data_IF_383169399116
#
_entry.id   IF_383169399116
#
_cell.length_a   1.000
_cell.length_b   1.000
_cell.length_c   1.000
_cell.angle_alpha   90.00
_cell.angle_beta   90.00
_cell.angle_gamma   90.00
#
_symmetry.space_group_name_H-M   'P 1'
#
loop_
_entity.id
_entity.type
_entity.pdbx_description
1 polymer ?
#
# COMPACT_ATOMS: atom_id res chain seq x y z
N UNK A 1 0.14 -17.36 -30.86
CA UNK A 1 -1.04 -16.95 -30.84
C UNK A 1 -1.34 -16.25 -30.59
N UNK A 2 -2.76 -15.06 -31.08
CA UNK A 2 -2.52 -14.01 -31.24
C UNK A 2 -3.46 -13.42 -29.53
N UNK A 3 -2.92 -12.16 -29.24
CA UNK A 3 -3.31 -11.56 -27.72
C UNK A 3 -4.67 -12.13 -27.64
N UNK A 4 -6.03 -11.78 -28.01
CA UNK A 4 -6.97 -12.28 -27.88
C UNK A 4 -7.18 -13.58 -27.57
N UNK A 5 -6.46 -14.87 -28.14
CA UNK A 5 -6.39 -16.09 -27.47
C UNK A 5 -5.83 -16.41 -26.43
N UNK A 6 -5.05 -15.75 -26.57
CA UNK A 6 -4.08 -15.23 -25.05
C UNK A 6 -4.86 -14.85 -23.63
N UNK A 7 -5.99 -14.12 -24.50
CA UNK A 7 -6.58 -13.39 -23.29
C UNK A 7 -7.64 -14.16 -22.98
N UNK A 8 -8.45 -14.78 -24.36
CA UNK A 8 -9.48 -15.97 -23.73
C UNK A 8 -8.71 -17.48 -22.97
N UNK A 9 -7.84 -17.58 -23.11
CA UNK A 9 -6.99 -18.33 -22.49
C UNK A 9 -7.18 -17.99 -20.93
N UNK A 10 -6.56 -17.01 -20.78
CA UNK A 10 -5.73 -16.42 -19.87
C UNK A 10 -7.54 -16.45 -19.01
N UNK A 11 -8.32 -15.82 -19.54
CA UNK A 11 -9.50 -15.81 -18.29
C UNK A 11 -10.53 -17.17 -18.28
N UNK A 12 -10.27 -17.93 -18.94
CA UNK A 12 -10.56 -19.37 -18.74
C UNK A 12 -9.88 -19.93 -17.51
N UNK A 13 -8.39 -19.95 -17.39
CA UNK A 13 -8.21 -20.09 -16.54
C UNK A 13 -8.05 -19.69 -15.16
N UNK A 14 -8.38 -18.08 -15.13
CA UNK A 14 -9.10 -17.30 -14.33
C UNK A 14 -10.40 -18.06 -13.39
N UNK A 15 -11.51 -17.87 -14.14
CA UNK A 15 -12.77 -18.78 -14.13
C UNK A 15 -13.64 -17.91 -13.32
N UNK A 16 -13.21 -16.38 -13.81
CA UNK A 16 -13.94 -14.96 -13.08
C UNK A 16 -13.38 -13.58 -13.58
N UNK A 17 -14.91 -12.97 -13.83
CA UNK A 17 -14.39 -11.43 -14.32
C UNK A 17 -12.94 -10.89 -13.90
N UNK A 18 -12.32 -10.48 -14.53
CA UNK A 18 -11.12 -10.36 -14.30
C UNK A 18 -10.69 -8.64 -15.53
N UNK A 19 -9.81 -7.76 -14.77
CA UNK A 19 -9.13 -6.55 -15.40
C UNK A 19 -8.73 -7.05 -16.86
N UNK A 20 -8.25 -6.20 -17.39
CA UNK A 20 -6.95 -6.05 -18.49
C UNK A 20 -5.59 -6.24 -17.91
N UNK A 21 -5.42 -5.64 -17.07
CA UNK A 21 -3.85 -5.50 -16.74
C UNK A 21 -3.65 -6.88 -16.04
N UNK A 22 -5.22 -7.69 -14.87
CA UNK A 22 -5.25 -8.43 -14.35
C UNK A 22 -4.55 -9.53 -15.57
N UNK A 23 -5.72 -9.96 -16.38
CA UNK A 23 -5.02 -11.02 -17.27
C UNK A 23 -3.89 -10.93 -18.04
N UNK A 24 -3.35 -9.96 -18.33
CA UNK A 24 -2.21 -9.30 -18.75
C UNK A 24 -1.01 -10.05 -17.44
N UNK A 25 -1.41 -9.28 -15.92
CA UNK A 25 -0.22 -10.54 -14.84
C UNK A 25 -0.09 -11.70 -15.23
N UNK A 26 -1.35 -12.21 -15.23
CA UNK A 26 -1.85 -14.12 -15.33
C UNK A 26 -0.70 -14.61 -16.50
N UNK A 27 -0.78 -13.86 -17.63
CA UNK A 27 0.10 -14.45 -18.75
C UNK A 27 1.53 -14.35 -18.43
N UNK A 28 1.81 -12.98 -18.09
CA UNK A 28 3.18 -12.97 -17.40
C UNK A 28 3.68 -13.11 -16.45
N UNK A 29 3.32 -13.89 -15.35
CA UNK A 29 3.25 -14.79 -14.46
C UNK A 29 3.80 -16.25 -14.87
N UNK A 30 3.25 -17.09 -15.58
CA UNK A 30 3.00 -18.00 -16.22
C UNK A 30 3.49 -18.17 -17.45
N UNK A 31 4.12 -16.95 -18.23
CA UNK A 31 5.00 -16.79 -19.42
C UNK A 31 4.43 -17.27 -20.68
N UNK A 32 3.25 -16.95 -20.68
CA UNK A 32 2.66 -17.69 -21.22
C UNK A 32 2.69 -16.38 -22.93
N UNK A 33 3.09 -15.25 -22.60
CA UNK A 33 3.70 -14.56 -23.63
C UNK A 33 4.78 -14.81 -24.90
N UNK A 34 5.45 -15.94 -24.68
CA UNK A 34 6.30 -16.61 -24.82
C UNK A 34 5.52 -17.16 -26.22
N UNK A 35 4.41 -17.37 -26.46
CA UNK A 35 3.49 -18.03 -27.16
C UNK A 35 2.93 -17.02 -28.03
N UNK A 36 2.99 -15.60 -28.18
CA UNK A 36 2.31 -14.70 -29.07
C UNK A 36 3.21 -14.65 -30.46
N UNK A 37 2.34 -14.39 -31.40
CA UNK A 37 2.51 -14.12 -32.57
C UNK A 37 3.60 -12.85 -32.52
N UNK A 38 5.10 -12.83 -33.40
CA UNK A 38 6.43 -11.86 -32.62
C UNK A 38 6.66 -11.85 -31.61
N UNK A 39 6.56 -12.88 -30.88
CA UNK A 39 7.64 -12.59 -29.86
C UNK A 39 9.30 -12.97 -30.09
N UNK A 40 10.12 -12.12 -29.60
CA UNK A 40 11.29 -12.98 -30.06
C UNK A 40 11.92 -12.87 -29.04
N UNK A 41 12.95 -14.11 -28.55
CA UNK A 41 13.77 -14.39 -27.25
C UNK A 41 14.94 -13.82 -27.09
N UNK A 42 15.21 -13.16 -27.78
CA UNK A 42 15.96 -12.21 -28.04
C UNK A 42 15.92 -11.21 -27.21
N UNK A 43 15.00 -10.81 -27.46
CA UNK A 43 14.52 -9.19 -27.41
C UNK A 43 13.61 -9.45 -25.57
N UNK A 44 13.16 -10.52 -25.51
CA UNK A 44 12.21 -10.11 -24.39
C UNK A 44 11.11 -9.83 -24.64
N UNK A 45 10.03 -9.52 -23.42
CA UNK A 45 9.09 -8.14 -23.70
C UNK A 45 8.63 -7.24 -24.39
N UNK A 46 9.89 -6.45 -24.69
CA UNK A 46 9.84 -5.41 -25.47
C UNK A 46 9.31 -5.73 -27.03
N UNK A 47 9.62 -7.31 -27.51
CA UNK A 47 9.58 -7.89 -28.95
C UNK A 47 7.56 -7.61 -28.84
N UNK A 48 6.79 -7.58 -27.99
CA UNK A 48 5.51 -7.70 -28.33
C UNK A 48 5.20 -6.43 -27.76
N UNK A 49 6.06 -5.30 -27.56
CA UNK A 49 4.92 -4.14 -27.12
C UNK A 49 5.63 -3.27 -25.74
N UNK A 50 5.06 -2.00 -25.82
CA UNK A 50 5.24 -1.33 -24.50
C UNK A 50 4.17 -1.63 -23.59
N UNK A 51 3.15 -1.24 -24.13
CA UNK A 51 1.75 -1.80 -23.01
C UNK A 51 1.15 -2.60 -23.78
N UNK A 52 1.58 -4.35 -23.77
CA UNK A 52 1.01 -5.24 -23.98
C UNK A 52 -0.71 -5.77 -22.99
N UNK A 53 -0.49 -5.31 -21.80
CA UNK A 53 -2.50 -5.45 -20.97
C UNK A 53 -3.21 -4.39 -21.79
N UNK A 54 -2.53 -3.34 -22.40
CA UNK A 54 -3.48 -2.15 -23.17
C UNK A 54 -3.79 -2.96 -24.10
N UNK A 55 -3.33 -3.60 -24.99
CA UNK A 55 -3.04 -4.13 -26.05
C UNK A 55 -4.31 -5.01 -26.02
N UNK A 56 -4.60 -6.43 -24.94
CA UNK A 56 -5.10 -7.33 -24.34
C UNK A 56 -6.63 -6.64 -23.94
N UNK A 57 -7.05 -5.37 -23.73
CA UNK A 57 -7.86 -4.56 -22.98
C UNK A 57 -8.69 -4.27 -24.50
N UNK A 58 -7.86 -3.74 -25.53
CA UNK A 58 -8.72 -3.49 -26.49
C UNK A 58 -8.96 -4.45 -27.10
N UNK A 59 -8.42 -5.60 -27.16
CA UNK A 59 -9.27 -6.81 -27.99
C UNK A 59 -10.34 -7.57 -27.46
N UNK A 60 -9.95 -7.21 -26.05
CA UNK A 60 -11.23 -8.36 -25.65
C UNK A 60 -12.18 -7.05 -25.21
N UNK A 61 -12.14 -5.80 -25.40
CA UNK A 61 -13.28 -4.67 -25.23
C UNK A 61 -13.99 -4.89 -26.59
N UNK A 62 -13.22 -5.03 -27.82
CA UNK A 62 -13.72 -5.26 -29.78
C UNK A 62 -14.49 -6.57 -29.75
N UNK A 63 -14.14 -7.33 -29.10
CA UNK A 63 -14.83 -8.72 -29.04
C UNK A 63 -16.10 -8.95 -28.18
N UNK A 64 -16.01 -8.64 -27.31
CA UNK A 64 -17.49 -7.45 -26.39
C UNK A 64 -18.43 -7.26 -26.94
N UNK A 65 -18.12 -6.56 -27.61
CA UNK A 65 -19.11 -5.63 -28.73
C UNK A 65 -19.30 -6.81 -30.06
N UNK A 66 -19.15 -7.34 -30.59
CA UNK A 66 -19.54 -8.75 -31.90
C UNK A 66 -20.62 -9.19 -30.86
N UNK A 67 -22.13 -9.81 -31.65
CA UNK A 67 -23.38 -9.64 -31.08
C UNK A 67 -22.92 -11.54 -31.07
N UNK A 68 -21.82 -12.31 -31.52
CA UNK A 68 -21.78 -13.58 -31.38
C UNK A 68 -20.32 -13.64 -30.67
N UNK A 69 -19.42 -12.45 -29.85
CA UNK A 69 -18.60 -12.55 -29.32
C UNK A 69 -18.59 -13.19 -28.15
N UNK A 70 -17.26 -13.91 -28.33
CA UNK A 70 -16.82 -14.65 -26.80
C UNK A 70 -16.65 -14.18 -25.15
N UNK A 71 -17.02 -12.91 -25.13
CA UNK A 71 -16.63 -11.99 -23.87
C UNK A 71 -18.25 -11.69 -23.95
N UNK A 72 -18.14 -11.60 -22.38
CA UNK A 72 -18.58 -9.92 -21.99
C UNK A 72 -18.22 -9.25 -20.88
N UNK A 73 -18.21 -7.75 -21.12
CA UNK A 73 -17.58 -6.41 -20.38
C UNK A 73 -18.64 -6.19 -19.25
N UNK A 74 -18.12 -5.97 -18.19
CA UNK A 74 -19.32 -5.77 -17.19
C UNK A 74 -18.01 -4.46 -15.99
N UNK A 75 -18.91 -3.55 -15.80
CA UNK A 75 -18.43 -2.23 -15.06
C UNK A 75 -17.83 -0.86 -16.30
N UNK A 76 -17.53 0.43 -15.56
CA UNK A 76 -16.80 1.47 -16.10
C UNK A 76 -15.30 1.53 -15.85
N UNK A 77 -15.22 1.57 -14.44
CA UNK A 77 -13.84 1.87 -13.86
C UNK A 77 -13.57 0.91 -13.08
N UNK A 78 -12.79 0.22 -13.18
CA UNK A 78 -12.04 -0.95 -14.08
C UNK A 78 -13.31 -2.13 -14.61
N UNK A 79 -12.87 -1.94 -16.08
CA UNK A 79 -13.72 -2.53 -17.12
C UNK A 79 -13.29 -4.01 -16.52
N UNK A 80 -14.55 -5.57 -16.54
CA UNK A 80 -14.47 -6.31 -16.09
C UNK A 80 -14.63 -7.35 -17.40
N UNK A 81 -13.80 -8.13 -18.16
CA UNK A 81 -14.26 -8.93 -18.48
C UNK A 81 -14.52 -10.95 -18.26
N UNK A 82 -15.32 -11.37 -18.64
CA UNK A 82 -15.77 -12.55 -18.35
C UNK A 82 -15.89 -13.23 -19.52
N UNK A 83 -15.98 -14.56 -19.92
CA UNK A 83 -16.26 -15.57 -20.92
C UNK A 83 -17.70 -15.73 -21.01
N UNK A 84 -18.48 -15.80 -21.65
CA UNK A 84 -20.28 -16.10 -22.18
C UNK A 84 -20.03 -17.70 -22.03
N UNK A 85 -21.35 -17.60 -21.10
CA UNK A 85 -21.30 -19.61 -20.62
C UNK A 85 -21.15 -20.25 -21.94
N UNK A 86 -21.41 -20.04 -22.72
CA UNK A 86 -21.70 -21.12 -24.02
C UNK A 86 -20.73 -21.10 -24.67
N UNK A 87 -19.35 -20.79 -24.13
CA UNK A 87 -18.07 -21.04 -24.83
C UNK A 87 -17.30 -21.57 -23.53
N UNK A 88 -17.41 -22.30 -22.45
CA UNK A 88 -16.51 -22.94 -21.28
C UNK A 88 -15.84 -24.30 -21.67
N UNK A 89 -17.06 -24.92 -22.65
CA UNK A 89 -17.11 -26.38 -23.37
C UNK A 89 -16.09 -26.66 -24.55
N UNK A 90 -16.10 -25.74 -25.55
CA UNK A 90 -15.55 -25.60 -26.57
C UNK A 90 -13.95 -25.32 -26.82
N UNK A 91 -13.36 -24.46 -26.11
CA UNK A 91 -12.36 -24.06 -25.64
C UNK A 91 -11.48 -25.19 -25.23
N UNK A 92 -11.68 -25.97 -24.43
CA UNK A 92 -10.83 -27.11 -24.07
C UNK A 92 -10.13 -27.75 -24.85
N UNK A 93 -10.88 -28.27 -26.34
CA UNK A 93 -10.06 -28.52 -27.34
C UNK A 93 -9.12 -28.13 -28.61
N UNK A 94 -9.09 -27.07 -28.34
CA UNK A 94 -8.14 -26.10 -29.08
C UNK A 94 -7.23 -25.37 -28.82
N UNK A 95 -6.81 -25.66 -27.43
CA UNK A 95 -5.81 -24.96 -26.94
C UNK A 95 -4.69 -25.27 -26.50
N UNK A 96 -4.62 -26.94 -26.18
CA UNK A 96 -3.42 -27.96 -25.36
C UNK A 96 -2.25 -28.16 -26.61
N UNK A 97 -0.70 -27.62 -26.62
CA UNK A 97 -0.25 -28.25 -26.91
C UNK A 97 0.18 -29.60 -25.98
N UNK A 98 0.13 -30.81 -27.17
CA UNK A 98 0.54 -32.38 -26.23
C UNK A 98 1.59 -32.44 -24.79
N UNK A 99 2.13 -31.29 -25.00
CA UNK A 99 2.90 -31.12 -23.60
C UNK A 99 3.03 -30.18 -21.96
N UNK A 100 1.86 -29.85 -22.04
CA UNK A 100 1.11 -29.20 -20.58
C UNK A 100 1.12 -30.30 -19.99
N UNK A 101 2.06 -30.21 -19.08
CA UNK A 101 1.97 -30.50 -17.79
C UNK A 101 0.84 -29.73 -16.92
N UNK A 102 0.02 -30.60 -16.69
CA UNK A 102 -1.07 -30.10 -15.58
C UNK A 102 -0.57 -29.31 -14.66
N UNK A 103 -0.11 -27.70 -14.61
CA UNK A 103 0.21 -27.18 -13.12
C UNK A 103 -0.66 -27.26 -12.37
N UNK A 104 -0.47 -27.37 -10.80
CA UNK A 104 -1.62 -27.54 -9.84
C UNK A 104 -2.92 -26.28 -10.09
N UNK A 105 -3.82 -26.14 -9.54
CA UNK A 105 -4.85 -25.41 -9.60
C UNK A 105 -4.26 -23.90 -9.20
N UNK A 106 -4.04 -23.23 -10.15
CA UNK A 106 -3.22 -21.86 -9.29
C UNK A 106 -4.06 -21.10 -8.24
N UNK A 107 -3.07 -21.26 -7.07
CA UNK A 107 -4.15 -21.09 -5.51
C UNK A 107 -4.75 -19.75 -5.96
N UNK A 108 -5.97 -19.99 -5.32
CA UNK A 108 -7.07 -18.85 -5.51
C UNK A 108 -6.09 -17.81 -4.86
N UNK A 109 -5.98 -16.59 -5.17
CA UNK A 109 -5.27 -15.27 -4.29
C UNK A 109 -6.29 -15.09 -3.83
N UNK A 110 -6.67 -15.41 -2.39
CA UNK A 110 -7.59 -15.33 -1.25
C UNK A 110 -7.34 -13.96 -1.02
N UNK A 111 -8.64 -13.42 -1.63
CA UNK A 111 -8.91 -11.51 -0.78
C UNK A 111 -7.78 -11.28 0.30
N UNK A 112 -7.11 -10.79 0.17
CA UNK A 112 -6.55 -10.27 1.55
C UNK A 112 -7.60 -10.50 2.89
N UNK A 113 -7.03 -11.00 3.78
CA UNK A 113 -8.71 -11.17 4.55
C UNK A 113 -8.43 -10.25 5.92
N UNK A 114 -7.47 -9.61 6.08
CA UNK A 114 -7.41 -8.16 6.61
C UNK A 114 -7.52 -6.86 6.05
N UNK A 115 -7.75 -5.77 7.13
CA UNK A 115 -7.93 -4.32 6.44
C UNK A 115 -6.95 -4.17 6.45
N UNK A 116 -6.87 -2.78 6.32
CA UNK A 116 -5.37 -1.88 5.98
C UNK A 116 -5.52 -0.85 7.50
N UNK A 117 -6.17 -1.19 8.26
CA UNK A 117 -6.37 -1.05 9.85
C UNK A 117 -5.55 -2.26 10.40
N UNK A 118 -5.19 -3.56 10.22
CA UNK A 118 -4.75 -4.42 10.69
C UNK A 118 -3.16 -4.55 10.21
N UNK A 119 -2.65 -3.63 9.59
CA UNK A 119 -1.43 -3.23 9.17
C UNK A 119 -0.48 -2.23 10.14
N UNK A 120 -1.26 -1.19 11.18
CA UNK A 120 -1.22 0.06 12.19
C UNK A 120 -0.24 -1.09 13.04
N UNK A 121 -0.67 -2.59 13.71
CA UNK A 121 0.69 -2.62 14.57
C UNK A 121 1.69 -3.43 13.93
N UNK A 122 2.13 -3.41 12.44
CA UNK A 122 3.07 -3.34 12.05
C UNK A 122 3.90 -2.41 12.05
N UNK A 123 3.48 -1.13 11.64
CA UNK A 123 3.63 0.31 11.07
C UNK A 123 4.04 0.82 12.48
N UNK A 124 3.27 0.33 13.72
CA UNK A 124 3.73 1.12 14.94
C UNK A 124 5.00 0.31 15.60
N UNK A 125 5.02 -0.97 15.38
CA UNK A 125 6.34 -1.23 15.68
C UNK A 125 7.73 -0.75 15.01
N UNK A 126 7.83 -1.62 13.54
CA UNK A 126 8.76 -0.29 12.95
C UNK A 126 9.09 1.35 12.98
N UNK A 127 8.15 1.74 13.68
CA UNK A 127 8.41 3.52 13.95
C UNK A 127 9.11 3.04 14.93
N UNK A 128 9.11 2.36 16.25
CA UNK A 128 9.39 2.16 17.10
C UNK A 128 10.86 1.62 17.26
N UNK A 129 11.62 0.51 16.67
CA UNK A 129 12.27 0.30 16.37
C UNK A 129 13.35 0.59 15.46
N UNK A 130 12.82 1.28 14.51
CA UNK A 130 13.61 1.49 13.54
C UNK A 130 14.40 3.15 13.65
N UNK A 131 15.66 3.06 13.34
CA UNK A 131 16.44 4.80 14.63
C UNK A 131 16.08 5.76 13.69
N UNK A 132 15.90 5.43 12.69
CA UNK A 132 14.99 7.21 11.72
C UNK A 132 14.40 7.63 12.72
N UNK A 133 13.23 7.24 13.25
CA UNK A 133 11.77 7.42 13.49
C UNK A 133 12.20 7.35 15.24
N UNK A 134 12.45 6.11 15.53
CA UNK A 134 12.48 5.95 17.36
C UNK A 134 11.21 6.73 17.84
N UNK A 135 10.07 6.22 17.43
CA UNK A 135 9.03 7.36 17.55
C UNK A 135 7.78 6.56 18.12
N UNK A 136 7.10 7.20 19.01
CA UNK A 136 5.82 6.49 19.72
C UNK A 136 4.88 7.08 18.94
N UNK A 137 3.88 5.96 18.28
CA UNK A 137 2.67 6.55 17.30
C UNK A 137 1.35 6.24 18.12
N UNK A 138 0.27 6.48 17.41
CA UNK A 138 -1.23 6.81 18.10
C UNK A 138 -1.88 6.33 16.61
N UNK A 139 -3.12 5.34 16.50
CA UNK A 139 -3.90 5.15 15.28
C UNK A 139 -4.94 6.86 15.62
N UNK A 140 -5.37 7.23 14.29
CA UNK A 140 -6.24 8.05 14.12
C UNK A 140 -7.82 7.38 13.49
N UNK A 141 -8.79 7.30 15.03
CA UNK A 141 -10.13 6.32 14.59
C UNK A 141 -11.05 7.58 13.27
N UNK A 142 -10.63 7.70 12.58
CA UNK A 142 -11.42 8.91 11.49
C UNK A 142 -13.25 8.85 11.54
N UNK A 143 -13.31 7.66 11.84
CA UNK A 143 -14.52 7.37 12.38
C UNK A 143 -15.77 7.76 13.48
N UNK A 144 -14.79 8.06 14.42
CA UNK A 144 -14.62 8.95 15.79
C UNK A 144 -15.21 10.38 15.52
N UNK A 145 -14.86 10.87 14.67
CA UNK A 145 -14.95 12.14 14.43
C UNK A 145 -16.12 12.92 13.87
N UNK A 146 -16.48 14.77 14.47
CA UNK A 146 -17.37 15.00 13.88
C UNK A 146 -17.73 14.55 12.50
N UNK A 147 -19.18 14.48 12.22
CA UNK A 147 -19.58 14.60 10.81
C UNK A 147 -19.50 15.83 9.88
N UNK A 148 -18.98 16.62 9.13
CA UNK A 148 -19.42 17.71 8.86
C UNK A 148 -19.86 17.15 7.02
N UNK A 149 -19.93 18.12 6.31
CA UNK A 149 -20.80 18.00 5.12
C UNK A 149 -19.79 16.55 4.38
N UNK A 150 -20.66 16.02 3.43
CA UNK A 150 -20.31 14.75 2.41
C UNK A 150 -19.41 15.28 2.05
N UNK A 151 -18.13 14.93 1.83
CA UNK A 151 -16.87 14.75 1.03
C UNK A 151 -16.10 16.23 1.86
N UNK A 152 -16.14 16.86 2.72
CA UNK A 152 -15.17 17.97 3.03
C UNK A 152 -14.17 17.75 4.11
N UNK A 153 -14.39 16.61 4.57
CA UNK A 153 -13.24 16.04 5.10
C UNK A 153 -12.46 14.72 4.47
N UNK A 154 -12.39 14.56 3.15
CA UNK A 154 -12.33 13.72 3.20
C UNK A 154 -10.54 13.81 2.33
N UNK A 155 -9.50 13.02 3.08
CA UNK A 155 -8.34 12.82 2.85
C UNK A 155 -7.87 13.95 4.05
N UNK A 156 -8.33 14.55 5.17
CA UNK A 156 -8.08 15.08 6.16
C UNK A 156 -7.32 14.54 7.12
N UNK A 157 -7.83 13.04 7.35
CA UNK A 157 -6.84 12.34 8.76
C UNK A 157 -5.91 11.45 8.48
N UNK A 158 -5.13 11.98 8.66
CA UNK A 158 -3.69 10.48 8.43
C UNK A 158 -4.94 9.44 9.02
N UNK A 159 -3.93 8.16 8.89
CA UNK A 159 -4.10 6.80 9.45
C UNK A 159 -3.89 6.57 10.39
N UNK A 160 -2.30 7.08 10.78
CA UNK A 160 -1.55 6.98 12.36
C UNK A 160 -0.85 8.40 12.34
N UNK A 161 -0.63 8.37 13.06
CA UNK A 161 0.62 10.13 13.63
C UNK A 161 1.61 9.40 14.42
N UNK A 162 2.49 10.25 14.50
CA UNK A 162 3.95 9.51 15.41
C UNK A 162 4.76 11.05 16.27
N UNK A 163 5.14 10.64 16.94
CA UNK A 163 6.20 11.22 17.48
C UNK A 163 7.65 11.27 17.68
N UNK A 164 8.60 11.54 17.56
CA UNK A 164 10.20 11.35 18.08
C UNK A 164 10.59 12.64 19.02
N UNK A 165 10.48 12.30 20.23
CA UNK A 165 11.12 13.16 21.21
C UNK A 165 12.64 13.12 21.12
N UNK A 166 13.18 13.92 20.68
CA UNK A 166 14.78 13.99 20.11
C UNK A 166 15.44 14.17 21.86
N UNK A 167 15.05 15.69 22.51
CA UNK A 167 15.34 16.19 23.19
C UNK A 167 15.67 15.23 24.58
N UNK A 168 14.81 13.64 24.66
CA UNK A 168 15.30 12.91 25.40
C UNK A 168 16.32 12.03 25.28
N UNK A 169 17.22 12.11 24.57
CA UNK A 169 18.43 11.70 24.04
C UNK A 169 19.58 12.38 24.82
N UNK A 170 19.52 13.90 25.33
CA UNK A 170 20.05 14.49 26.05
C UNK A 170 20.05 14.43 27.45
N UNK A 171 20.40 13.81 28.16
CA UNK A 171 20.54 13.49 29.79
C UNK A 171 20.51 14.27 30.62
N UNK A 172 21.89 15.81 30.32
CA UNK A 172 22.04 16.96 30.93
C UNK A 172 21.54 17.89 31.55
N UNK A 173 20.72 17.65 32.78
CA UNK A 173 19.70 18.68 33.31
C UNK A 173 20.27 20.23 32.53
N UNK A 174 21.54 20.89 33.13
CA UNK A 174 21.33 22.37 32.40
C UNK A 174 20.70 22.65 30.82
N UNK A 175 21.46 21.58 29.91
CA UNK A 175 20.70 21.62 28.54
C UNK A 175 19.13 21.61 28.26
N UNK A 176 19.06 20.28 28.89
CA UNK A 176 17.44 20.34 28.61
C UNK A 176 16.72 21.79 29.73
N UNK A 177 17.41 22.36 30.43
CA UNK A 177 16.62 23.08 31.21
C UNK A 177 16.97 24.61 30.71
N UNK A 178 18.17 25.01 29.77
CA UNK A 178 18.03 25.49 28.59
C UNK A 178 17.04 25.40 27.36
N UNK A 179 17.15 24.43 26.77
CA UNK A 179 15.62 24.11 25.66
C UNK A 179 14.68 24.15 26.45
N UNK A 180 14.02 23.75 27.40
CA UNK A 180 12.52 24.23 27.99
C UNK A 180 12.42 25.45 28.13
N UNK A 181 13.20 26.46 28.25
CA UNK A 181 13.65 27.91 28.74
C UNK A 181 13.37 28.71 27.63
N UNK A 182 14.10 28.29 26.42
CA UNK A 182 14.47 28.60 25.00
C UNK A 182 13.17 28.33 24.32
N UNK A 183 12.39 27.71 24.18
CA UNK A 183 11.32 26.82 23.47
C UNK A 183 12.10 25.96 22.17
N UNK A 184 13.01 25.54 22.96
CA UNK A 184 14.00 24.88 22.02
C UNK A 184 13.80 23.14 22.20
N UNK A 185 13.15 22.40 22.84
CA UNK A 185 12.54 21.18 23.00
C UNK A 185 12.37 20.35 21.52
N UNK A 186 13.51 19.90 21.11
CA UNK A 186 13.26 19.10 19.68
C UNK A 186 12.49 17.85 19.31
N UNK A 187 11.57 17.68 19.25
CA UNK A 187 10.55 17.13 18.96
C UNK A 187 10.39 16.99 17.14
N UNK A 188 9.94 16.15 16.90
CA UNK A 188 9.73 15.47 15.68
C UNK A 188 7.98 14.90 15.39
N UNK A 189 7.05 15.81 14.86
CA UNK A 189 5.83 15.13 14.24
C UNK A 189 5.70 14.55 13.08
N UNK A 190 5.11 13.48 13.01
CA UNK A 190 5.29 12.35 11.96
C UNK A 190 3.27 11.99 11.62
N UNK A 191 2.85 11.89 10.26
CA UNK A 191 1.84 12.04 9.57
C UNK A 191 2.05 10.57 8.97
N UNK A 192 0.99 9.27 8.70
CA UNK A 192 1.27 8.39 8.10
C UNK A 192 -0.03 7.92 7.24
N UNK A 193 -0.11 7.79 6.12
CA UNK A 193 -0.59 7.04 5.44
C UNK A 193 -0.63 5.26 5.26
N UNK A 194 -1.26 4.21 5.30
CA UNK A 194 -0.95 2.95 5.00
C UNK A 194 -2.01 2.66 4.16
N UNK A 195 -1.49 1.70 3.33
CA UNK A 195 -1.97 0.65 2.70
C UNK A 195 -1.54 -0.15 2.53
N UNK A 196 -2.48 -1.66 1.33
CA UNK A 196 -1.87 -2.73 1.38
C UNK A 196 -1.39 -2.82 0.72
N UNK A 197 -1.50 -2.32 -0.66
CA UNK A 197 -0.82 -2.42 -1.98
C UNK A 197 -0.64 -1.22 -2.77
N UNK A 198 0.52 -1.25 -3.54
CA UNK A 198 0.46 0.11 -4.29
C UNK A 198 0.51 -0.29 -5.50
N UNK A 199 0.30 -0.20 -6.48
CA UNK A 199 0.03 -0.08 -7.94
C UNK A 199 0.31 1.08 -9.25
N UNK A 200 -0.02 0.58 -10.42
CA UNK A 200 0.22 2.19 -11.38
C UNK A 200 -1.41 2.31 -11.54
N UNK A 201 -2.49 1.79 -11.18
CA UNK A 201 -3.97 2.13 -10.90
C UNK A 201 -4.09 3.15 -9.57
N UNK A 202 -3.48 2.98 -8.51
CA UNK A 202 -3.91 3.65 -7.14
C UNK A 202 -2.75 4.81 -6.42
N UNK A 203 -1.40 4.06 -7.41
CA UNK A 203 -0.32 4.84 -6.58
C UNK A 203 -0.19 6.73 -6.11
N UNK A 204 -0.85 7.63 -7.52
CA UNK A 204 -0.78 8.51 -7.27
C UNK A 204 -2.35 8.69 -6.53
N UNK A 205 -3.14 8.44 -6.40
CA UNK A 205 -4.74 8.89 -5.38
C UNK A 205 -3.78 8.36 -3.82
N UNK A 206 -3.31 7.54 -3.88
CA UNK A 206 -2.84 7.37 -2.24
C UNK A 206 -1.55 8.23 -2.17
N UNK A 207 -1.22 8.41 -2.95
CA UNK A 207 0.23 9.64 -2.49
C UNK A 207 -0.06 11.03 -2.42
N UNK A 208 -1.44 11.38 -2.97
CA UNK A 208 -2.01 13.01 -2.74
C UNK A 208 -3.07 12.61 -1.11
N UNK A 209 -3.36 11.46 -1.53
CA UNK A 209 -3.80 11.17 0.15
C UNK A 209 -3.08 11.47 2.03
N UNK A 210 -1.94 11.08 1.69
CA UNK A 210 -0.67 11.03 2.25
C UNK A 210 -0.12 12.48 1.97
N UNK A 211 -0.09 13.38 1.05
CA UNK A 211 0.78 14.86 0.88
C UNK A 211 -0.81 15.30 1.57
N UNK A 212 -2.22 15.54 0.97
CA UNK A 212 -3.32 16.18 2.06
C UNK A 212 -3.24 16.47 3.48
N UNK A 213 -2.72 14.65 3.97
CA UNK A 213 -2.93 14.50 5.20
C UNK A 213 -1.94 14.94 6.55
N UNK A 214 -1.15 15.52 6.07
CA UNK A 214 0.31 15.85 6.42
C UNK A 214 1.30 17.04 6.51
N UNK A 215 0.44 18.17 6.37
CA UNK A 215 0.33 19.60 6.21
C UNK A 215 1.02 19.95 7.45
N UNK A 216 0.18 19.85 8.37
CA UNK A 216 0.38 20.00 9.66
C UNK A 216 1.26 19.22 10.51
N UNK A 217 2.15 18.32 9.59
CA UNK A 217 3.50 17.23 10.17
C UNK A 217 4.77 17.89 9.48
N UNK A 218 5.74 17.51 10.69
CA UNK A 218 6.87 17.73 10.06
C UNK A 218 7.84 16.50 8.85
N UNK A 219 7.05 15.69 8.90
CA UNK A 219 7.24 14.72 7.67
C UNK A 219 5.49 13.83 7.69
N UNK A 220 5.70 13.89 6.51
CA UNK A 220 4.73 12.91 6.28
C UNK A 220 5.14 11.66 5.36
N UNK A 221 4.48 10.37 5.28
CA UNK A 221 4.62 8.78 5.07
C UNK A 221 3.60 8.33 4.22
N UNK A 222 3.96 7.56 3.16
CA UNK A 222 2.72 6.50 2.51
C UNK A 222 4.08 5.25 2.75
N UNK A 223 2.90 4.92 3.75
CA UNK A 223 3.71 3.28 4.04
C UNK A 223 3.04 2.22 3.42
N UNK A 224 3.61 1.43 2.61
CA UNK A 224 2.70 0.02 2.01
C UNK A 224 3.69 -0.90 2.43
N UNK A 225 2.65 -2.30 2.32
CA UNK A 225 2.86 -3.69 2.35
C UNK A 225 3.66 -3.97 1.43
N UNK A 226 3.04 -3.96 0.72
CA UNK A 226 3.32 -4.57 -1.41
C UNK A 226 3.52 -3.21 -1.73
N UNK A 227 4.74 -3.32 -2.87
CA UNK A 227 4.75 -2.27 -3.99
C UNK A 227 5.96 -3.05 -5.21
N UNK A 228 5.24 -2.89 -6.29
CA UNK A 228 5.51 -3.51 -7.57
C UNK A 228 7.66 -3.39 -7.32
N UNK A 229 8.02 -4.71 -7.92
CA UNK A 229 9.54 -4.57 -8.24
C UNK A 229 10.25 -3.85 -9.20
N UNK A 230 9.14 -3.28 -10.04
CA UNK A 230 9.33 -2.58 -11.17
C UNK A 230 9.89 -1.17 -11.23
N UNK A 231 10.98 -1.31 -11.56
CA UNK A 231 11.69 -0.13 -12.02
C UNK A 231 11.29 1.43 -12.47
N UNK A 232 10.20 1.49 -13.32
CA UNK A 232 9.70 1.76 -13.49
C UNK A 232 8.59 3.05 -13.01
N UNK A 233 8.12 1.62 -11.82
CA UNK A 233 7.10 2.28 -11.32
C UNK A 233 7.84 2.66 -9.31
N UNK A 234 8.97 2.23 -9.53
CA UNK A 234 9.71 2.74 -8.03
C UNK A 234 10.09 4.19 -8.49
N UNK A 235 10.46 4.39 -9.75
CA UNK A 235 11.20 5.85 -10.50
C UNK A 235 9.68 7.07 -10.16
N UNK A 236 9.13 6.10 -10.83
CA UNK A 236 7.43 6.84 -10.40
C UNK A 236 6.82 7.58 -9.29
N UNK A 237 7.47 6.29 -8.00
CA UNK A 237 6.79 6.69 -6.86
C UNK A 237 7.78 7.80 -6.61
N UNK A 238 9.50 8.08 -6.63
CA UNK A 238 10.27 8.77 -6.10
C UNK A 238 10.25 10.00 -6.81
N UNK A 239 9.87 10.44 -7.94
CA UNK A 239 9.92 11.70 -8.81
C UNK A 239 8.84 12.24 -7.63
N UNK A 240 7.48 11.20 -7.11
CA UNK A 240 6.39 12.32 -6.75
C UNK A 240 7.12 12.45 -5.32
N UNK A 241 7.73 11.53 -4.80
CA UNK A 241 8.25 11.92 -3.63
C UNK A 241 9.04 13.45 -3.13
N UNK A 242 10.17 13.22 -4.48
CA UNK A 242 11.15 14.10 -4.57
C UNK A 242 10.14 15.80 -4.87
N UNK A 243 9.69 15.32 -5.27
CA UNK A 243 8.21 16.77 -5.78
C UNK A 243 7.72 17.66 -4.25
N UNK A 244 7.13 16.26 -3.59
CA UNK A 244 5.78 16.96 -2.63
C UNK A 244 6.87 16.64 -1.25
N UNK A 245 7.91 16.16 -1.03
CA UNK A 245 8.29 15.61 0.18
C UNK A 245 7.70 14.63 1.03
N UNK A 246 6.86 14.31 0.33
CA UNK A 246 6.31 12.91 1.53
C UNK A 246 6.92 11.53 1.20
N UNK A 247 7.48 10.82 2.09
CA UNK A 247 8.98 9.77 2.11
C UNK A 247 7.72 8.54 2.16
N UNK A 248 8.60 7.36 1.42
CA UNK A 248 7.87 6.42 1.37
C UNK A 248 7.96 4.67 2.02
N UNK A 249 7.21 4.37 2.55
CA UNK A 249 7.47 3.14 3.64
C UNK A 249 7.22 1.92 3.25
N UNK A 250 7.90 0.75 2.49
CA UNK A 250 7.61 -0.57 2.45
C UNK A 250 7.65 -1.11 3.61
N UNK A 251 6.62 -1.91 3.77
CA UNK A 251 6.58 -2.64 5.36
C UNK A 251 7.04 -4.41 5.08
N UNK A 252 7.77 -5.04 5.60
CA UNK A 252 7.92 -6.70 5.20
C UNK A 252 7.75 -7.27 6.39
N UNK A 253 6.04 -7.91 6.06
CA UNK A 253 5.71 -8.94 6.94
C UNK A 253 6.41 -9.55 7.48
N UNK A 254 6.76 -10.31 7.19
CA UNK A 254 7.98 -11.37 7.07
C UNK A 254 9.17 -11.38 8.07
N UNK A 255 9.25 -10.29 7.91
CA UNK A 255 10.72 -9.71 8.64
C UNK A 255 10.36 -7.79 8.86
N UNK A 256 10.36 -7.44 9.64
CA UNK A 256 9.93 -5.89 9.68
C UNK A 256 11.13 -5.03 10.15
N UNK A 257 11.99 -5.70 10.44
CA UNK A 257 13.18 -5.13 10.26
C UNK A 257 14.33 -5.49 9.32
N UNK A 258 13.36 -5.60 8.02
CA UNK A 258 13.92 -5.37 6.48
C UNK A 258 12.87 -4.60 5.87
N UNK A 259 12.16 -4.01 6.88
CA UNK A 259 11.29 -2.59 5.93
C UNK A 259 12.27 -1.78 5.28
N UNK A 260 11.63 -1.22 4.68
CA UNK A 260 12.49 -0.48 3.83
C UNK A 260 12.18 1.29 3.73
N UNK A 261 12.88 1.75 3.99
CA UNK A 261 12.33 3.72 3.27
C UNK A 261 12.60 3.60 2.21
N UNK A 262 11.91 3.29 0.87
CA UNK A 262 12.19 3.66 0.08
C UNK A 262 12.57 4.99 -0.66
N UNK A 263 11.74 5.81 0.15
CA UNK A 263 12.32 7.53 -0.57
C UNK A 263 12.11 8.16 1.26
N UNK A 264 13.10 8.56 1.53
CA UNK A 264 13.40 9.88 3.02
C UNK A 264 11.93 10.90 2.99
N UNK A 265 11.11 11.20 3.79
CA UNK A 265 10.41 12.13 3.67
C UNK A 265 11.41 13.96 3.72
N UNK A 266 10.53 14.85 3.32
CA UNK A 266 11.66 15.98 3.05
C UNK A 266 10.80 16.62 4.80
N UNK A 267 11.44 17.05 5.95
CA UNK A 267 11.10 17.48 7.10
C UNK A 267 11.14 19.03 6.17
N UNK A 268 9.60 19.73 7.61
CA UNK A 268 8.79 20.49 7.67
C UNK A 268 9.11 21.55 8.62
N UNK A 269 9.94 22.76 8.18
CA UNK A 269 10.03 23.43 9.68
C UNK A 269 8.74 24.42 10.15
N UNK A 270 7.72 24.86 9.02
CA UNK A 270 6.23 25.34 9.24
C UNK A 270 5.85 24.12 9.26
N UNK A 271 4.74 24.01 10.09
CA UNK A 271 3.52 23.35 10.05
C UNK A 271 2.22 23.94 10.09
N UNK A 272 1.61 23.11 9.28
CA UNK A 272 0.55 24.08 9.19
C UNK A 272 -0.71 23.97 10.15
N UNK A 273 -0.41 25.11 10.86
CA UNK A 273 -1.42 25.27 12.38
C UNK A 273 -2.81 25.18 12.18
N UNK A 274 -3.11 25.86 11.08
CA UNK A 274 -4.70 25.84 10.60
C UNK A 274 -5.24 24.27 10.23
N UNK A 275 -4.80 23.67 9.83
CA UNK A 275 -5.04 21.94 9.67
C UNK A 275 -4.91 21.78 11.06
N UNK A 276 -3.72 21.57 11.92
CA UNK A 276 -3.45 21.17 12.96
C UNK A 276 -4.75 21.36 13.66
N UNK A 277 -5.23 22.77 14.08
CA UNK A 277 -6.67 23.32 14.90
C UNK A 277 -8.11 22.19 14.65
N UNK A 278 -7.80 22.46 13.09
CA UNK A 278 -9.14 21.87 12.76
C UNK A 278 -9.15 20.19 13.38
N UNK A 279 -8.08 19.15 12.77
CA UNK A 279 -7.65 18.21 12.98
C UNK A 279 -8.44 17.83 14.92
N UNK A 280 -7.71 18.73 15.65
CA UNK A 280 -7.68 18.86 16.99
C UNK A 280 -9.47 18.96 17.36
N UNK A 281 -10.08 19.94 16.83
CA UNK A 281 -11.41 20.21 17.36
C UNK A 281 -12.52 18.77 16.61
N UNK A 282 -11.74 18.53 15.34
CA UNK A 282 -12.67 17.38 14.95
C UNK A 282 -12.50 15.76 15.20
N UNK A 283 -11.32 15.56 15.64
CA UNK A 283 -11.20 14.06 16.48
C UNK A 283 -10.26 13.83 17.42
N UNK A 284 -10.91 13.10 18.46
CA UNK A 284 -10.82 13.69 20.02
C UNK A 284 -9.28 12.61 20.00
N UNK A 285 -9.25 11.62 18.99
CA UNK A 285 -8.03 11.32 19.02
C UNK A 285 -6.69 12.04 19.05
N UNK A 286 -6.89 12.71 17.91
CA UNK A 286 -5.69 13.52 17.46
C UNK A 286 -5.40 14.78 18.65
N UNK A 287 -6.70 14.95 18.88
CA UNK A 287 -6.45 16.31 20.51
C UNK A 287 -6.09 15.57 21.64
N UNK A 288 -6.17 14.32 21.87
CA UNK A 288 -5.45 13.29 22.47
C UNK A 288 -4.06 13.68 22.46
N UNK A 289 -3.93 13.08 21.30
CA UNK A 289 -2.07 13.19 20.84
C UNK A 289 -1.28 14.24 21.13
N UNK A 290 -2.10 15.46 21.00
CA UNK A 290 -1.56 16.59 21.01
C UNK A 290 -1.37 16.71 22.16
N UNK A 291 -2.39 16.67 23.26
CA UNK A 291 -2.07 16.72 24.76
C UNK A 291 -1.12 15.68 25.11
N UNK A 292 -1.21 15.21 25.00
CA UNK A 292 -0.30 13.51 25.83
C UNK A 292 1.35 13.92 25.33
N UNK A 293 1.64 14.30 23.98
CA UNK A 293 2.97 15.46 23.84
C UNK A 293 3.42 16.42 24.98
N UNK A 294 1.79 17.74 24.97
CA UNK A 294 2.53 18.27 25.64
C UNK A 294 2.83 18.08 27.35
N UNK A 295 2.28 17.31 27.43
CA UNK A 295 2.63 16.39 29.20
C UNK A 295 3.50 15.72 29.33
N UNK A 296 3.95 14.72 28.42
CA UNK A 296 4.91 13.71 28.40
C UNK A 296 6.43 14.44 29.06
N UNK A 297 6.86 13.39 30.02
CA UNK A 297 7.79 13.30 30.65
C UNK A 297 8.52 12.17 30.58
N UNK A 298 9.82 12.80 29.98
CA UNK A 298 10.71 11.52 29.16
C UNK A 298 10.97 10.62 30.83
N UNK A 299 11.30 11.36 31.52
CA UNK A 299 11.35 10.52 33.21
C UNK A 299 11.13 9.59 33.41
N UNK A 300 9.67 9.64 33.18
CA UNK A 300 8.44 8.41 33.64
C UNK A 300 7.60 8.17 32.50
N UNK A 301 8.27 7.72 31.41
CA UNK A 301 7.84 7.23 29.82
C UNK A 301 6.64 6.33 30.13
N UNK A 302 6.52 5.17 31.24
CA UNK A 302 5.45 4.40 31.49
C UNK A 302 4.80 5.01 31.63
N UNK A 303 4.14 6.23 32.20
CA UNK A 303 2.94 6.85 32.57
C UNK A 303 2.17 7.10 31.26
N UNK A 304 2.79 6.89 30.02
CA UNK A 304 1.74 7.42 29.12
C UNK A 304 1.74 6.28 27.75
N UNK A 305 2.35 4.72 28.24
CA UNK A 305 2.35 3.97 27.24
C UNK A 305 0.48 3.53 26.93
N UNK A 306 0.00 3.73 28.05
CA UNK A 306 -1.51 3.78 27.23
C UNK A 306 -2.08 4.93 26.10
N UNK A 307 -1.51 5.80 26.23
CA UNK A 307 -2.16 6.80 24.94
C UNK A 307 -1.53 7.06 23.44
N UNK A 308 -0.43 6.18 23.27
CA UNK A 308 0.72 5.17 22.41
C UNK A 308 0.06 4.03 21.91
N UNK A 309 0.03 3.72 20.61
CA UNK A 309 -0.17 2.29 20.17
C UNK A 309 0.80 1.14 20.86
N UNK A 310 0.13 0.01 21.24
CA UNK A 310 1.14 -0.84 22.06
C UNK A 310 2.09 -1.12 21.05
N UNK A 311 3.31 -1.37 20.96
CA UNK A 311 4.41 -2.41 20.47
C UNK A 311 4.17 -3.71 20.91
N UNK A 312 4.22 -4.14 19.71
CA UNK A 312 4.11 -5.69 20.11
C UNK A 312 5.50 -6.33 20.34
N UNK A 313 5.50 -7.30 21.26
CA UNK A 313 6.87 -7.90 21.35
C UNK A 313 7.12 -8.99 19.82
N UNK A 314 8.19 -9.86 19.29
CA UNK A 314 8.28 -10.44 18.13
C UNK A 314 7.12 -11.04 18.36
N UNK A 315 7.04 -12.25 19.18
CA UNK A 315 5.95 -13.61 19.45
C UNK A 315 4.62 -12.78 19.76
N UNK A 316 4.11 -11.65 19.93
CA UNK A 316 3.08 -11.54 20.15
C UNK A 316 2.77 -10.73 18.43
N UNK A 317 3.67 -10.29 17.59
CA UNK A 317 3.82 -10.01 16.37
C UNK A 317 3.04 -10.91 15.43
N UNK A 318 4.29 -12.12 15.66
CA UNK A 318 4.13 -13.15 14.56
C UNK A 318 2.61 -14.21 14.84
N UNK A 319 1.90 -13.96 16.27
CA UNK A 319 1.19 -14.64 16.45
C UNK A 319 0.22 -13.78 15.73
N UNK A 320 -0.39 -12.43 15.70
CA UNK A 320 -0.76 -11.62 15.26
C UNK A 320 -1.13 -11.44 13.51
N UNK A 321 -0.04 -11.91 13.54
CA UNK A 321 0.50 -11.69 11.94
C UNK A 321 -0.55 -13.01 11.49
N UNK A 322 -0.17 -14.37 12.08
CA UNK A 322 -0.89 -15.56 11.87
C UNK A 322 -2.62 -15.90 11.87
N UNK A 323 -3.03 -15.21 13.16
CA UNK A 323 -4.21 -14.61 13.27
C UNK A 323 -4.97 -14.05 12.15
N UNK A 324 -4.15 -12.27 11.93
CA UNK A 324 -4.93 -11.49 10.83
C UNK A 324 -4.68 -12.46 8.88
N UNK A 325 -4.22 -13.31 9.47
CA UNK A 325 -3.59 -14.09 7.78
C UNK A 325 -2.90 -13.11 7.32
N UNK A 326 -1.74 -12.38 7.37
CA UNK A 326 -1.07 -11.51 7.08
C UNK A 326 0.24 -11.99 6.75
N UNK A 327 0.07 -12.81 5.60
CA UNK A 327 1.63 -13.58 4.71
C UNK A 327 3.01 -12.73 4.13
N UNK A 328 3.63 -13.11 4.33
CA UNK A 328 4.63 -12.61 3.68
C UNK A 328 4.36 -13.12 1.89
N UNK A 329 4.65 -12.02 1.33
CA UNK A 329 4.51 -12.00 -0.40
C UNK A 329 5.42 -13.73 -0.43
N UNK A 330 5.15 -14.61 -1.05
CA UNK A 330 5.93 -15.29 -1.81
C UNK A 330 6.08 -16.86 -0.98
N UNK A 331 5.76 -17.17 0.02
CA UNK A 331 5.35 -18.86 0.81
C UNK A 331 4.17 -18.93 0.62
N UNK A 332 3.39 -19.37 0.12
CA UNK A 332 2.39 -20.70 0.17
C UNK A 332 3.17 -21.49 0.82
N UNK A 333 2.53 -22.15 1.80
CA UNK A 333 3.05 -22.88 2.78
C UNK A 333 3.14 -24.06 1.87
N UNK A 334 3.67 -24.70 1.97
CA UNK A 334 4.19 -26.26 1.12
C UNK A 334 4.02 -26.87 2.57
N UNK A 335 2.47 -27.39 3.06
CA UNK A 335 1.88 -29.09 3.28
C UNK A 335 1.16 -30.12 2.62
#
# INVERSE_FOLDING_TARGET
>A
MTYLELALYALQQLARPAGASEIWGFIEQNRLYAELDGYNPEQGLPSIGKTPWATVGARLYVESKKPDGKITAQGSRPKLFSLRQAVSGSLKALLLPENAVALPPAAQTQKARFHERDLHPLLCKFLAEHPVFAAQSRTIFHEKSGKSQKGADKWLYPDMVGVQFEYADYEHSSLQAWMRKFDRLPIKIFSFEIKKHLDFSNYKEYFFQAVSNSSWANEGYLAALSVPQDGEFREALQKLSQSFGIGIILLDAANLSQSEILSPAKYKKQMDYAVMYELAEKNRDFSQFLTTITEYDHKNPHRYLSEFDKVKSDAEMADYLAEKGILPDGKAEAA
#
